data_IF_251429014825
#
_entry.id   IF_251429014825
#
_cell.length_a   1.000
_cell.length_b   1.000
_cell.length_c   1.000
_cell.angle_alpha   90.00
_cell.angle_beta   90.00
_cell.angle_gamma   90.00
#
_symmetry.space_group_name_H-M   'P 1'
#
loop_
_entity.id
_entity.type
_entity.pdbx_description
1 polymer ?
#
# COMPACT_ATOMS: atom_id res chain seq x y z
N UNK A 1 -8.42 -16.09 -14.10
CA UNK A 1 -9.08 -14.28 -14.56
C UNK A 1 -9.68 -14.21 -12.90
N UNK A 2 -8.88 -13.39 -12.09
CA UNK A 2 -9.79 -13.45 -11.00
C UNK A 2 -10.58 -12.74 -10.84
N UNK A 3 -11.54 -12.59 -10.42
CA UNK A 3 -12.79 -12.03 -10.20
C UNK A 3 -12.59 -10.27 -9.48
N UNK A 4 -13.30 -9.31 -9.84
CA UNK A 4 -13.13 -8.16 -9.55
C UNK A 4 -13.15 -7.91 -8.67
N UNK A 5 -14.07 -7.93 -8.46
CA UNK A 5 -14.32 -7.62 -6.54
C UNK A 5 -13.28 -8.45 -5.62
N UNK A 6 -12.82 -9.42 -5.40
CA UNK A 6 -11.53 -10.21 -5.35
C UNK A 6 -10.44 -9.31 -5.10
N UNK A 7 -10.05 -8.83 -6.66
CA UNK A 7 -8.90 -8.45 -7.11
C UNK A 7 -9.09 -6.55 -6.04
N UNK A 8 -10.32 -6.61 -6.11
CA UNK A 8 -10.47 -5.51 -4.97
C UNK A 8 -10.24 -5.23 -3.46
N UNK A 9 -10.32 -6.72 -3.08
CA UNK A 9 -10.65 -6.66 -2.03
C UNK A 9 -8.92 -7.05 -1.22
N UNK A 10 -8.77 -7.69 -2.49
CA UNK A 10 -6.89 -8.01 -2.53
C UNK A 10 -6.39 -6.70 -2.32
N UNK A 11 -6.17 -6.12 -2.91
CA UNK A 11 -6.19 -4.60 -3.03
C UNK A 11 -6.23 -3.93 -1.97
N UNK A 12 -7.53 -4.26 -1.20
CA UNK A 12 -8.03 -3.01 0.01
C UNK A 12 -6.97 -3.96 1.55
N UNK A 13 -7.15 -5.37 1.19
CA UNK A 13 -6.78 -5.96 2.38
C UNK A 13 -4.54 -5.45 2.46
N UNK A 14 -4.21 -5.28 0.98
CA UNK A 14 -2.91 -4.93 0.74
C UNK A 14 -2.46 -3.43 1.41
N UNK A 15 -3.37 -2.24 1.27
CA UNK A 15 -3.41 -1.28 1.49
C UNK A 15 -3.74 -0.94 3.27
N UNK A 16 -4.38 -1.73 4.02
CA UNK A 16 -4.65 -2.11 5.44
C UNK A 16 -3.72 -3.16 6.18
N UNK A 17 -3.02 -3.74 5.19
CA UNK A 17 -1.68 -4.42 6.40
C UNK A 17 -0.44 -3.73 5.80
N UNK A 18 -0.30 -3.03 4.69
CA UNK A 18 0.91 -2.01 4.70
C UNK A 18 0.91 -0.96 5.86
N UNK A 19 -0.29 -0.36 5.60
CA UNK A 19 -0.68 1.06 6.99
C UNK A 19 0.38 0.23 8.16
N UNK A 20 -0.54 -0.94 8.79
CA UNK A 20 0.01 -1.55 9.96
C UNK A 20 1.16 -1.97 10.34
N UNK A 21 1.90 -2.32 8.85
CA UNK A 21 3.30 -2.45 8.85
C UNK A 21 4.00 -0.97 9.42
N UNK A 22 3.74 -0.17 8.62
CA UNK A 22 4.02 1.26 8.98
C UNK A 22 4.04 1.76 10.29
N UNK A 23 2.68 1.89 10.46
CA UNK A 23 2.64 1.85 11.99
C UNK A 23 3.30 1.37 13.52
N UNK A 24 3.48 0.24 13.01
CA UNK A 24 4.29 -0.62 13.73
C UNK A 24 6.35 -0.32 13.87
N UNK A 25 6.08 0.04 12.14
CA UNK A 25 7.39 0.55 12.06
C UNK A 25 8.03 1.68 12.73
N UNK A 26 7.14 2.53 12.79
CA UNK A 26 7.22 3.79 13.56
C UNK A 26 8.18 3.51 14.90
N UNK A 27 8.21 2.50 15.97
CA UNK A 27 8.60 2.29 16.64
C UNK A 27 9.61 1.87 17.21
N UNK A 28 10.12 1.76 16.08
CA UNK A 28 11.69 1.06 15.56
C UNK A 28 12.61 1.53 15.07
N UNK A 29 12.33 2.61 14.48
CA UNK A 29 12.83 3.46 13.30
C UNK A 29 13.67 4.82 14.52
N UNK A 30 14.68 5.13 14.50
CA UNK A 30 15.41 6.51 14.71
C UNK A 30 15.14 7.19 14.16
N UNK A 31 15.65 7.42 12.48
CA UNK A 31 15.62 8.50 11.62
C UNK A 31 14.55 8.75 11.41
N UNK A 32 14.38 10.40 11.84
CA UNK A 32 13.49 11.17 11.07
C UNK A 32 12.80 11.69 10.17
N UNK A 33 14.09 11.16 9.06
CA UNK A 33 13.54 10.97 7.91
C UNK A 33 12.73 9.69 7.44
N UNK A 34 13.19 8.75 7.66
CA UNK A 34 12.19 7.41 7.70
C UNK A 34 10.52 7.34 8.27
N UNK A 35 10.86 8.21 9.59
CA UNK A 35 9.69 8.43 10.10
C UNK A 35 8.52 9.03 9.39
N UNK A 36 9.08 10.52 8.95
CA UNK A 36 8.60 11.22 7.77
C UNK A 36 7.71 10.34 6.72
N UNK A 37 8.62 9.51 6.26
CA UNK A 37 8.32 8.35 4.85
C UNK A 37 7.23 7.68 5.60
N UNK A 38 7.29 6.97 6.44
CA UNK A 38 6.24 6.04 7.02
C UNK A 38 5.04 6.56 7.32
N UNK A 39 5.10 7.96 7.65
CA UNK A 39 3.17 8.84 7.81
C UNK A 39 2.83 9.31 7.15
N UNK A 40 4.10 9.62 5.64
CA UNK A 40 3.25 10.02 4.44
C UNK A 40 2.96 8.85 3.76
N UNK A 41 2.84 7.77 3.47
CA UNK A 41 3.15 6.73 3.49
C UNK A 41 1.68 6.03 4.14
N UNK A 42 1.41 5.83 5.20
CA UNK A 42 0.01 6.11 5.76
C UNK A 42 -1.13 6.50 5.80
N UNK A 43 -0.91 7.93 5.76
CA UNK A 43 -1.93 8.88 5.11
C UNK A 43 -2.50 8.44 3.59
N UNK A 44 -1.36 8.57 3.02
CA UNK A 44 -2.01 7.74 1.59
C UNK A 44 -2.41 6.35 1.79
N UNK A 45 -2.68 5.09 2.44
CA UNK A 45 -2.97 4.06 2.64
C UNK A 45 -4.19 4.48 3.20
N UNK A 46 -4.34 5.57 4.18
CA UNK A 46 -6.28 5.64 4.33
C UNK A 46 -6.70 6.44 3.59
N UNK A 47 -6.89 7.02 2.51
CA UNK A 47 -7.15 7.51 1.98
C UNK A 47 -7.18 6.56 0.84
N UNK A 48 -6.31 6.04 0.60
CA UNK A 48 -6.57 5.31 -0.89
C UNK A 48 -7.68 3.53 -0.38
N UNK A 49 -7.45 3.21 0.59
CA UNK A 49 -8.08 2.39 1.42
C UNK A 49 -9.73 2.78 1.29
N UNK A 50 -9.87 3.90 2.23
CA UNK A 50 -11.39 4.06 2.33
C UNK A 50 -11.98 4.50 0.79
N UNK A 51 -11.18 4.81 -0.24
CA UNK A 51 -11.67 5.21 -1.59
C UNK A 51 -12.20 3.52 -2.42
N UNK A 52 -11.16 2.49 -2.11
CA UNK A 52 -11.70 0.99 -2.64
C UNK A 52 -12.97 0.61 -1.74
N UNK A 53 -12.84 0.90 -0.05
CA UNK A 53 -13.93 0.46 0.28
C UNK A 53 -15.31 1.15 0.05
N UNK A 54 -15.21 2.91 -0.12
CA UNK A 54 -16.26 3.37 -0.72
C UNK A 54 -17.25 2.29 -1.94
N UNK A 55 -15.90 2.13 -3.04
CA UNK A 55 -16.25 1.26 -4.41
C UNK A 55 -17.15 0.51 -3.75
N UNK A 56 -16.46 -0.69 -3.21
CA UNK A 56 -16.91 -2.30 -2.94
C UNK A 56 -18.35 -1.87 -2.60
N UNK A 57 -18.51 -1.16 -1.04
CA UNK A 57 -20.12 -1.03 -0.56
C UNK A 57 -20.88 0.24 -1.91
N UNK A 58 -20.97 0.65 -2.60
CA UNK A 58 -21.69 1.04 -3.74
C UNK A 58 -21.66 0.29 -4.47
N UNK A 59 -20.93 -1.26 -4.47
CA UNK A 59 -20.87 -2.52 -5.64
C UNK A 59 -21.97 -3.43 -4.92
N UNK A 60 -22.19 -2.97 -3.73
CA UNK A 60 -23.36 -3.65 -2.85
C UNK A 60 -22.67 -4.88 -2.10
N UNK A 61 -20.83 -4.88 -2.04
CA UNK A 61 -19.96 -5.59 -1.16
C UNK A 61 -20.32 -4.81 0.24
N UNK A 62 -20.35 -5.14 1.07
CA UNK A 62 -20.77 -4.55 2.32
C UNK A 62 -18.77 -5.50 2.56
N UNK A 63 -18.22 -4.45 2.86
CA UNK A 63 -16.53 -4.66 3.42
C UNK A 63 -16.62 -3.37 4.59
N UNK A 64 -17.58 -3.96 5.28
CA UNK A 64 -17.76 -3.42 6.66
C UNK A 64 -16.09 -3.93 7.44
N UNK A 65 -15.78 -3.21 8.50
CA UNK A 65 -14.57 -3.89 9.37
C UNK A 65 -14.84 -5.23 9.83
N UNK A 66 -15.34 -5.89 8.95
CA UNK A 66 -15.76 -7.58 9.32
C UNK A 66 -13.80 -7.43 9.72
N UNK A 67 -14.02 -8.75 11.08
CA UNK A 67 -12.55 -8.97 11.01
C UNK A 67 -12.00 -10.15 10.01
N UNK A 68 -12.63 -10.33 9.03
CA UNK A 68 -12.13 -11.37 7.89
C UNK A 68 -11.06 -10.38 7.08
N UNK A 69 -11.10 -9.14 6.57
CA UNK A 69 -10.51 -8.50 5.98
C UNK A 69 -9.10 -8.18 6.67
N UNK A 70 -9.26 -7.49 7.92
CA UNK A 70 -8.68 -7.18 9.44
C UNK A 70 -7.74 -8.09 9.71
N UNK A 71 -8.72 -9.35 10.04
CA UNK A 71 -7.37 -10.81 10.34
C UNK A 71 -6.88 -11.13 9.38
N UNK A 72 -7.30 -11.23 8.14
CA UNK A 72 -6.40 -11.53 6.49
C UNK A 72 -5.53 -10.38 6.46
N UNK A 73 -5.49 -9.16 7.41
CA UNK A 73 -4.24 -8.01 6.95
C UNK A 73 -3.27 -8.71 8.12
N UNK A 74 -2.43 -9.70 8.15
CA UNK A 74 -1.45 -10.64 8.92
C UNK A 74 -0.49 -11.15 8.32
N UNK A 75 0.54 -10.87 8.02
CA UNK A 75 2.00 -11.61 8.09
C UNK A 75 3.04 -10.22 6.83
N UNK A 76 2.68 -9.38 6.54
CA UNK A 76 3.62 -8.81 5.87
C UNK A 76 4.19 -7.58 6.23
N UNK A 77 4.11 -7.58 7.80
CA UNK A 77 5.07 -6.75 9.39
C UNK A 77 6.48 -7.54 9.35
N UNK A 78 5.79 -8.89 8.88
CA UNK A 78 7.40 -9.84 9.34
C UNK A 78 8.26 -9.46 7.79
N UNK A 79 8.40 -8.91 6.96
CA UNK A 79 9.05 -8.10 5.91
C UNK A 79 9.47 -7.04 6.43
N UNK A 80 9.08 -5.93 6.42
CA UNK A 80 8.98 -4.30 7.19
C UNK A 80 9.49 -4.34 8.41
N UNK A 81 9.57 -5.15 9.25
CA UNK A 81 10.41 -5.51 10.53
C UNK A 81 11.73 -5.70 10.62
N UNK A 82 11.89 -7.29 9.54
CA UNK A 82 12.91 -7.72 9.44
C UNK A 82 14.11 -6.57 8.72
N UNK A 83 13.80 -5.74 7.79
CA UNK A 83 14.39 -4.70 6.59
C UNK A 83 14.78 -3.35 7.77
N UNK A 84 13.72 -2.70 9.06
CA UNK A 84 14.41 -2.04 9.82
C UNK A 84 15.61 -1.87 10.50
N UNK A 85 16.17 -1.89 10.09
CA UNK A 85 17.59 -1.78 10.66
C UNK A 85 17.54 -0.46 11.54
N UNK A 86 17.62 0.21 12.71
CA UNK A 86 17.81 1.28 13.05
C UNK A 86 19.14 2.08 12.84
N UNK A 87 20.22 1.77 12.20
CA UNK A 87 21.08 2.48 11.78
C UNK A 87 21.43 2.21 9.98
N UNK A 88 20.33 1.50 9.56
CA UNK A 88 20.77 1.74 7.62
C UNK A 88 19.41 2.02 7.61
N UNK A 89 19.18 3.17 7.28
CA UNK A 89 18.45 4.46 6.46
C UNK A 89 17.96 3.50 5.20
N UNK A 90 19.17 3.31 4.42
CA UNK A 90 19.41 2.97 2.69
C UNK A 90 18.82 1.47 2.43
N UNK A 91 19.06 0.66 3.47
CA UNK A 91 18.33 -1.01 3.51
C UNK A 91 17.21 -0.79 3.93
N UNK A 92 16.64 -0.01 4.73
CA UNK A 92 15.17 0.38 5.02
C UNK A 92 14.09 1.24 3.62
N UNK A 93 15.02 1.95 3.51
CA UNK A 93 14.30 2.72 1.95
C UNK A 93 14.20 1.93 0.78
N UNK A 94 15.19 1.07 0.48
CA UNK A 94 15.49 -0.34 -0.35
C UNK A 94 14.15 -1.05 -0.28
N UNK A 95 13.83 -1.90 0.87
CA UNK A 95 12.77 -2.61 1.59
C UNK A 95 11.23 -2.27 1.33
N UNK A 96 11.45 -0.56 1.74
CA UNK A 96 10.16 0.28 1.60
C UNK A 96 9.67 0.18 -0.17
N UNK A 97 10.67 0.52 -1.28
CA UNK A 97 10.59 0.28 -2.60
C UNK A 97 10.45 -0.99 -2.91
N UNK A 98 10.41 -1.98 -2.59
CA UNK A 98 10.20 -3.27 -2.69
C UNK A 98 8.74 -3.72 -2.41
N UNK A 99 8.58 -3.52 -1.09
CA UNK A 99 6.73 -3.72 -0.79
C UNK A 99 5.99 -2.59 -1.69
N UNK A 100 6.66 -1.60 -2.04
CA UNK A 100 5.87 -0.47 -2.61
C UNK A 100 5.62 -1.11 -3.93
N UNK A 101 6.77 -1.67 -4.44
CA UNK A 101 6.34 -2.04 -5.83
C UNK A 101 5.42 -3.53 -6.24
N UNK A 102 5.55 -4.30 -5.07
CA UNK A 102 4.57 -5.27 -4.47
C UNK A 102 3.01 -4.68 -4.30
N UNK A 103 2.67 -3.84 -4.20
CA UNK A 103 1.71 -3.08 -3.76
C UNK A 103 1.28 -2.32 -5.13
N UNK A 104 2.19 -2.30 -6.61
CA UNK A 104 1.77 -1.45 -7.45
C UNK A 104 1.20 -2.67 -8.24
N UNK A 105 1.96 -3.98 -8.10
CA UNK A 105 1.58 -5.08 -9.20
C UNK A 105 0.20 -5.50 -8.56
N UNK A 106 -0.45 -5.09 -7.12
CA UNK A 106 -2.24 -5.07 -6.89
C UNK A 106 -3.00 -4.45 -7.58
N UNK A 107 -2.43 -3.15 -7.68
CA UNK A 107 -3.14 -2.30 -8.47
C UNK A 107 -3.53 -2.47 -10.19
N UNK A 108 -2.37 -2.78 -10.54
CA UNK A 108 -2.26 -3.56 -11.89
C UNK A 108 -3.31 -4.73 -12.12
N UNK A 109 -2.97 -5.81 -11.08
CA UNK A 109 -4.12 -6.80 -11.06
C UNK A 109 -5.82 -6.57 -11.37
N UNK A 110 -5.87 -5.85 -10.17
CA UNK A 110 -7.32 -4.86 -10.15
C UNK A 110 -7.67 -3.82 -11.21
N UNK A 111 -7.04 -3.16 -12.00
CA UNK A 111 -7.00 -1.97 -13.05
C UNK A 111 -7.59 -3.22 -13.99
N UNK A 112 -6.72 -4.16 -14.27
CA UNK A 112 -6.71 -5.01 -15.40
C UNK A 112 -7.63 -6.35 -14.60
N UNK A 113 -8.44 -6.40 -13.94
CA UNK A 113 -9.48 -7.48 -13.71
C UNK A 113 -10.98 -6.46 -13.62
N UNK A 114 -10.75 -4.91 -14.08
CA UNK A 114 -11.86 -4.22 -14.09
C UNK A 114 -11.65 -3.53 -15.43
N UNK A 115 -10.83 -3.77 -16.19
CA UNK A 115 -10.25 -3.11 -17.77
C UNK A 115 -10.81 -3.83 -18.77
N UNK A 116 -12.66 -3.04 -18.70
CA UNK A 116 -13.36 -3.45 -19.71
C UNK A 116 -15.13 -3.02 -19.53
N UNK A 117 -15.22 -2.80 -18.20
CA UNK A 117 -16.48 -2.56 -17.62
C UNK A 117 -16.87 -1.66 -16.83
N UNK A 118 -15.89 -0.26 -16.50
CA UNK A 118 -16.78 0.52 -15.47
C UNK A 118 -15.88 1.67 -15.45
N UNK A 119 -16.57 2.90 -15.97
CA UNK A 119 -16.29 3.96 -15.96
C UNK A 119 -15.70 4.73 -14.23
N UNK A 120 -16.43 3.96 -13.33
CA UNK A 120 -15.84 4.39 -11.90
C UNK A 120 -14.24 3.70 -11.18
N UNK A 121 -13.94 2.93 -12.20
CA UNK A 121 -12.39 2.83 -11.87
C UNK A 121 -11.43 3.94 -12.23
N UNK A 122 -11.39 4.83 -12.72
CA UNK A 122 -10.78 6.18 -12.75
C UNK A 122 -10.23 6.18 -11.47
N UNK A 123 -10.12 6.19 -10.28
CA UNK A 123 -9.33 6.29 -9.06
C UNK A 123 -8.15 5.21 -8.71
N UNK A 124 -8.77 4.12 -9.38
CA UNK A 124 -7.81 2.82 -8.87
C UNK A 124 -6.48 3.81 -9.64
N UNK A 125 -6.69 4.16 -10.99
CA UNK A 125 -5.81 4.71 -11.92
C UNK A 125 -4.53 5.79 -11.35
N UNK A 126 -5.83 6.86 -10.78
CA UNK A 126 -4.83 7.43 -10.04
C UNK A 126 -4.09 7.40 -8.85
N UNK A 127 -4.58 6.60 -7.97
CA UNK A 127 -4.06 6.11 -6.93
C UNK A 127 -2.98 5.15 -7.31
N UNK A 128 -2.81 4.52 -8.60
CA UNK A 128 -1.58 3.95 -8.74
C UNK A 128 -0.69 4.42 -9.80
N UNK A 129 -1.16 5.51 -10.39
CA UNK A 129 0.02 6.54 -10.50
C UNK A 129 0.81 7.23 -10.18
N UNK A 130 -0.19 7.41 -8.86
CA UNK A 130 0.30 8.53 -7.22
C UNK A 130 1.42 7.63 -6.65
N UNK A 131 1.25 6.41 -6.56
CA UNK A 131 2.09 5.41 -6.29
C UNK A 131 3.52 4.98 -6.89
N UNK A 132 3.22 4.97 -8.02
CA UNK A 132 4.40 5.42 -8.75
C UNK A 132 5.34 5.84 -8.71
N UNK A 133 4.69 7.46 -9.02
CA UNK A 133 5.44 8.93 -8.81
C UNK A 133 5.96 8.70 -7.53
N UNK A 134 5.68 8.48 -6.30
CA UNK A 134 6.29 7.72 -4.60
C UNK A 134 7.09 7.45 -4.88
N UNK A 135 7.21 6.60 -5.34
CA UNK A 135 8.47 5.12 -5.49
C UNK A 135 9.11 5.61 -6.18
N UNK A 136 9.00 6.40 -7.74
CA UNK A 136 10.30 7.02 -8.32
C UNK A 136 10.73 7.89 -6.96
N UNK A 137 10.20 9.26 -6.30
CA UNK A 137 10.92 9.90 -5.62
C UNK A 137 11.86 9.38 -4.13
N UNK A 138 11.48 8.60 -4.40
CA UNK A 138 11.82 7.46 -2.87
C UNK A 138 13.55 6.98 -3.68
N UNK A 139 13.31 6.57 -4.69
CA UNK A 139 14.50 6.18 -5.66
C UNK A 139 15.26 6.98 -5.88
N UNK A 140 15.01 8.38 -6.38
CA UNK A 140 15.76 9.19 -6.69
C UNK A 140 16.45 9.78 -5.37
N UNK A 141 15.97 10.05 -4.46
CA UNK A 141 16.45 10.39 -2.94
C UNK A 141 17.46 9.18 -2.40
N UNK A 142 17.08 8.17 -2.70
CA UNK A 142 18.03 7.29 -2.07
C UNK A 142 19.42 7.28 -3.26
N UNK A 143 19.51 7.63 -4.76
CA UNK A 143 20.84 7.71 -5.75
C UNK A 143 21.21 9.38 -5.59
N UNK A 144 20.93 9.68 -4.47
CA UNK A 144 21.44 11.22 -4.05
C UNK A 144 21.93 11.38 -2.92
N UNK A 145 21.90 10.19 -1.98
CA UNK A 145 22.57 10.34 -0.48
C UNK A 145 23.65 8.90 -0.71
N UNK A 146 23.89 7.95 -2.23
CA UNK A 146 24.76 7.40 -2.20
C UNK A 146 25.55 7.97 -2.16
#
# INVERSE_FOLDING_TARGET
MTDRIDALKDLLTRLIDSREGYREALDHVESAHIKTIFQEFMARRDRNASEVRAYLTKAGHNVDDDGSILASAHRTWLGLKDAVTPSNDAATLAEVVRGESALLDAYDNAIEAGAGSDPEYGFLVEQHASLKAAIEQLKAREDLAA
#
